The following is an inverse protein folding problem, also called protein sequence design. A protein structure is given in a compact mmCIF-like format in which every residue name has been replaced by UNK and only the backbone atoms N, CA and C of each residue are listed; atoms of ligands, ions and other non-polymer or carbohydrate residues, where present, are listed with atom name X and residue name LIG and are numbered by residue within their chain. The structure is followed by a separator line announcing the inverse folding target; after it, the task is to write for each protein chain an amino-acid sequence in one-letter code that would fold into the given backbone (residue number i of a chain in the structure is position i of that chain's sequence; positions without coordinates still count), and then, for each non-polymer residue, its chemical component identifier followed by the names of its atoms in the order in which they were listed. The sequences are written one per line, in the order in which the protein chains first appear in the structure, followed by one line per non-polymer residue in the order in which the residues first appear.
data_IF_242679275239
#
_entry.id   IF_242679275239
#
_cell.length_a   1.000
_cell.length_b   1.000
_cell.length_c   1.000
_cell.angle_alpha   90.00
_cell.angle_beta   90.00
_cell.angle_gamma   90.00
#
_symmetry.space_group_name_H-M   'P 1'
#
loop_
_entity.id
_entity.type
_entity.pdbx_description
1 polymer ?
#
# COMPACT_ATOMS: atom_id res chain seq x y z
N UNK A 1 -6.47 8.64 13.17
CA UNK A 1 -5.05 8.64 12.87
C UNK A 1 -4.76 8.08 14.47
N UNK A 2 -4.19 6.88 14.60
CA UNK A 2 -4.15 6.66 15.87
C UNK A 2 -2.50 6.35 16.12
N UNK A 3 -2.24 6.82 17.36
CA UNK A 3 -0.69 6.91 17.91
C UNK A 3 -0.72 5.80 18.74
N UNK A 4 -0.05 4.70 18.36
CA UNK A 4 0.29 3.90 18.58
C UNK A 4 1.79 3.57 19.23
N UNK A 5 1.77 4.08 20.84
CA UNK A 5 3.47 3.74 20.92
C UNK A 5 3.72 2.52 20.86
N UNK A 6 5.29 2.23 20.02
CA UNK A 6 6.10 0.97 19.36
C UNK A 6 6.99 0.51 20.57
N UNK A 7 6.64 -0.24 21.14
CA UNK A 7 7.88 -1.18 21.89
C UNK A 7 8.91 -1.19 22.03
N UNK A 8 10.19 -0.97 22.52
CA UNK A 8 11.50 -1.89 22.25
C UNK A 8 11.36 -2.78 21.96
N UNK A 9 12.07 -3.84 20.71
CA UNK A 9 12.55 -5.32 20.54
C UNK A 9 11.51 -5.83 20.11
N UNK A 10 10.50 -4.60 19.37
CA UNK A 10 9.01 -5.32 18.75
C UNK A 10 9.33 -4.68 17.46
N UNK A 11 8.11 -5.03 16.59
CA UNK A 11 7.91 -5.34 15.24
C UNK A 11 6.41 -5.28 15.15
N UNK A 12 6.12 -4.15 14.42
CA UNK A 12 4.07 -4.85 14.19
C UNK A 12 4.32 -4.44 12.23
N UNK A 13 2.96 -5.00 12.33
CA UNK A 13 2.79 -5.62 10.57
C UNK A 13 1.36 -4.86 10.34
N UNK A 14 0.98 -4.21 8.95
CA UNK A 14 -0.27 -4.14 8.52
C UNK A 14 -0.60 -5.08 7.60
N UNK A 15 -1.81 -6.29 7.23
CA UNK A 15 -1.96 -6.99 6.06
C UNK A 15 -2.65 -5.99 5.12
N UNK A 16 -2.75 -5.82 3.90
CA UNK A 16 -3.41 -4.86 2.86
C UNK A 16 -3.22 -5.53 1.87
N UNK A 17 -4.68 -6.04 1.77
CA UNK A 17 -5.81 -6.46 0.51
C UNK A 17 -5.65 -5.91 -0.75
N UNK A 18 -5.02 -6.31 -2.27
CA UNK A 18 -4.87 -5.31 -3.21
C UNK A 18 -5.46 -5.78 -4.34
N UNK A 19 -6.55 -5.73 -4.74
CA UNK A 19 -7.37 -6.84 -6.38
C UNK A 19 -6.54 -5.65 -7.17
N UNK A 20 -5.44 -6.29 -7.63
CA UNK A 20 -4.61 -6.39 -9.40
C UNK A 20 -5.32 -6.30 -10.02
N UNK A 21 -7.09 -7.24 -9.94
CA UNK A 21 -7.40 -7.88 -11.26
C UNK A 21 -8.04 -6.61 -12.06
N UNK A 22 -7.95 -6.80 -13.28
CA UNK A 22 -8.24 -5.65 -14.44
C UNK A 22 -8.19 -4.34 -13.89
N UNK A 23 -7.01 -4.31 -13.89
CA UNK A 23 -5.96 -2.96 -13.02
C UNK A 23 -4.92 -2.96 -13.88
N UNK A 24 -4.80 -1.41 -14.77
CA UNK A 24 -3.96 -1.10 -15.18
C UNK A 24 -2.87 0.34 -14.74
N UNK A 25 -1.70 0.09 -15.11
CA UNK A 25 -0.82 1.05 -13.87
C UNK A 25 -0.68 0.51 -12.33
N UNK A 26 -0.90 -0.34 -12.04
CA UNK A 26 -0.99 -0.19 -10.74
C UNK A 26 0.41 0.70 -10.32
N UNK A 27 0.13 1.16 -8.94
CA UNK A 27 1.20 1.55 -8.60
C UNK A 27 0.78 2.12 -6.99
N UNK A 28 1.34 1.51 -5.77
CA UNK A 28 1.29 1.51 -4.22
C UNK A 28 2.63 2.47 -4.17
N UNK A 29 2.01 4.02 -3.21
CA UNK A 29 3.25 4.89 -2.60
C UNK A 29 2.90 5.62 -1.89
N UNK A 30 3.23 6.18 -0.89
CA UNK A 30 3.40 6.84 0.65
C UNK A 30 4.89 7.32 1.29
N UNK A 31 4.04 7.25 2.54
CA UNK A 31 5.32 7.66 3.39
C UNK A 31 5.67 7.17 4.81
N UNK A 32 6.59 6.73 5.45
CA UNK A 32 6.55 5.89 6.72
C UNK A 32 7.68 7.37 7.04
N UNK A 33 7.17 7.73 8.66
CA UNK A 33 7.63 9.05 9.46
C UNK A 33 7.25 8.53 10.65
N UNK A 34 8.82 8.37 11.62
CA UNK A 34 9.08 8.72 13.13
C UNK A 34 8.83 9.66 13.30
N UNK A 35 7.73 10.21 14.32
CA UNK A 35 6.76 11.36 14.72
C UNK A 35 8.01 12.11 16.10
N UNK A 36 8.55 10.96 16.42
CA UNK A 36 9.31 10.82 18.21
C UNK A 36 10.75 11.86 18.14
N UNK A 37 11.09 11.76 16.83
CA UNK A 37 12.56 11.83 16.75
C UNK A 37 13.65 10.84 16.41
N UNK A 38 13.34 9.76 16.50
CA UNK A 38 14.49 8.45 16.39
C UNK A 38 14.16 8.00 14.68
N UNK A 39 14.87 7.39 14.36
CA UNK A 39 14.70 6.34 13.05
C UNK A 39 14.04 4.79 13.29
N UNK A 40 13.36 4.20 12.59
CA UNK A 40 12.54 3.08 12.03
C UNK A 40 13.26 2.45 11.16
N UNK A 41 12.61 1.29 11.11
CA UNK A 41 12.89 -0.04 9.78
C UNK A 41 12.09 0.12 9.50
N UNK A 42 11.33 0.32 7.59
CA UNK A 42 10.15 -0.60 7.17
C UNK A 42 10.18 -1.05 5.91
N UNK A 43 9.52 -1.80 6.20
CA UNK A 43 9.67 -3.00 5.02
C UNK A 43 8.37 -2.90 4.51
N UNK A 44 8.39 -3.63 2.89
CA UNK A 44 7.11 -3.90 2.22
C UNK A 44 7.76 -5.57 1.99
N UNK A 45 6.70 -6.51 2.23
CA UNK A 45 6.46 -7.73 1.77
C UNK A 45 5.28 -8.42 1.12
N UNK A 46 5.09 -9.01 0.07
CA UNK A 46 4.44 -9.99 0.11
C UNK A 46 4.26 -11.44 0.96
N UNK A 47 3.44 -12.24 0.66
CA UNK A 47 3.42 -13.32 1.84
C UNK A 47 4.28 -14.01 2.30
N UNK A 48 4.77 -14.74 1.39
CA UNK A 48 6.08 -15.45 1.28
C UNK A 48 7.16 -15.13 1.75
N UNK A 49 7.59 -13.40 1.50
CA UNK A 49 8.58 -12.36 1.66
C UNK A 49 8.59 -12.06 3.05
N UNK A 50 7.30 -12.01 3.67
CA UNK A 50 7.13 -11.90 4.87
C UNK A 50 7.26 -13.00 6.25
N UNK A 51 6.47 -14.48 5.38
CA UNK A 51 7.10 -15.27 6.33
C UNK A 51 8.57 -15.88 6.30
N UNK A 52 9.20 -15.58 5.14
CA UNK A 52 10.80 -15.67 5.51
C UNK A 52 11.23 -14.95 5.99
N UNK A 53 10.88 -14.25 6.32
CA UNK A 53 11.31 -12.42 7.40
C UNK A 53 11.23 -13.03 8.40
N UNK A 54 10.43 -12.71 8.98
CA UNK A 54 9.87 -13.88 10.19
C UNK A 54 10.68 -14.84 10.65
N UNK A 55 11.18 -15.32 10.03
CA UNK A 55 12.12 -16.88 10.39
C UNK A 55 13.01 -16.55 10.30
N UNK A 56 13.82 -14.88 10.16
CA UNK A 56 15.12 -14.88 10.40
C UNK A 56 16.32 -14.72 9.18
N UNK A 57 15.16 -15.47 7.83
CA UNK A 57 16.19 -15.28 6.68
C UNK A 57 15.74 -14.34 5.94
N UNK A 58 16.83 -14.04 4.90
CA UNK A 58 16.55 -13.33 3.81
C UNK A 58 15.61 -13.59 3.23
N UNK A 59 15.32 -12.25 3.01
CA UNK A 59 13.45 -12.12 1.87
C UNK A 59 13.69 -11.17 1.25
N UNK A 60 12.86 -11.73 -0.19
CA UNK A 60 12.92 -10.31 -0.86
C UNK A 60 11.73 -9.17 -0.46
N UNK A 61 12.22 -7.76 -0.76
CA UNK A 61 11.46 -6.82 -0.34
C UNK A 61 10.80 -5.81 -1.36
N UNK A 62 9.76 -5.42 -1.84
CA UNK A 62 9.18 -4.41 -1.92
C UNK A 62 9.73 -3.13 -1.93
N UNK A 63 10.09 -2.96 -0.66
CA UNK A 63 10.43 -1.23 0.05
C UNK A 63 11.53 -1.97 0.83
N UNK A 64 12.67 -1.86 0.92
CA UNK A 64 13.42 -2.17 2.37
C UNK A 64 14.04 -0.64 2.84
N UNK A 65 13.64 0.50 3.78
CA UNK A 65 14.27 1.83 4.25
C UNK A 65 14.49 1.22 5.78
N UNK A 66 15.70 1.70 5.96
CA UNK A 66 16.33 0.83 7.36
C UNK A 66 16.77 2.42 8.03
N UNK A 67 16.54 2.64 9.58
CA UNK A 67 17.47 3.95 10.15
C UNK A 67 16.91 4.98 9.74
N UNK A 68 15.23 4.94 9.16
CA UNK A 68 14.94 6.11 8.91
C UNK A 68 14.06 7.14 9.26
N UNK A 69 14.54 8.26 9.33
CA UNK A 69 13.07 9.12 10.60
C UNK A 69 12.33 9.41 9.55
N UNK A 70 12.43 9.52 7.96
CA UNK A 70 11.35 9.74 7.01
C UNK A 70 11.82 9.18 5.47
N UNK A 71 10.85 8.06 5.09
CA UNK A 71 10.44 7.62 3.63
C UNK A 71 9.49 7.99 2.69
N UNK A 72 10.05 8.42 1.68
CA UNK A 72 9.18 7.86 0.67
C UNK A 72 8.98 6.88 0.02
N UNK A 73 7.79 5.94 -0.29
CA UNK A 73 8.14 4.86 -0.81
C UNK A 73 7.22 4.80 -2.11
N UNK A 74 7.97 3.85 -3.10
CA UNK A 74 6.43 3.67 -4.51
C UNK A 74 6.90 2.32 -4.93
N UNK A 75 5.98 1.18 -5.04
CA UNK A 75 6.47 -0.45 -5.79
C UNK A 75 5.15 -0.49 -6.50
N UNK A 76 5.07 -1.37 -7.39
CA UNK A 76 4.40 -2.01 -8.30
C UNK A 76 3.58 -3.63 -8.00
N UNK A 77 2.31 -3.11 -7.27
CA UNK A 77 2.07 -4.67 -7.08
C UNK A 77 1.70 -5.79 -7.88
N UNK A 78 2.16 -7.11 -7.71
CA UNK A 78 2.22 -8.55 -8.52
C UNK A 78 1.48 -9.28 -7.58
N UNK A 79 1.51 -9.44 -6.61
CA UNK A 79 0.26 -9.80 -5.76
C UNK A 79 -0.74 -9.30 -4.85
N UNK A 80 -1.75 -9.66 -4.25
CA UNK A 80 -2.74 -9.35 -3.46
C UNK A 80 -2.27 -9.02 -1.96
N UNK A 81 -1.76 -9.52 -1.42
CA UNK A 81 -1.62 -9.14 -0.03
C UNK A 81 -0.02 -8.70 0.39
N UNK A 82 0.22 -7.53 0.67
CA UNK A 82 1.16 -6.73 1.08
C UNK A 82 1.11 -6.98 3.04
N UNK A 83 2.16 -6.93 3.51
CA UNK A 83 2.62 -6.58 4.71
C UNK A 83 3.59 -5.33 5.07
N UNK A 84 3.09 -4.72 5.33
CA UNK A 84 3.72 -3.05 5.65
C UNK A 84 4.32 -3.70 7.42
N UNK A 85 5.66 -3.71 6.99
CA UNK A 85 6.14 -4.13 8.21
C UNK A 85 6.97 -2.41 9.11
N UNK A 86 6.65 -2.16 10.32
CA UNK A 86 7.22 -0.99 11.01
C UNK A 86 8.62 -2.00 11.87
N UNK A 87 9.62 -1.82 12.02
CA UNK A 87 10.20 -2.74 13.28
C UNK A 87 11.56 -2.22 13.88
N UNK A 88 11.40 -2.16 15.28
CA UNK A 88 12.05 -1.39 16.43
C UNK A 88 12.69 -2.55 16.91
N UNK A 89 13.21 -3.93 16.46
CA UNK A 89 12.98 -4.85 16.92
C UNK A 89 14.92 -4.36 17.37
N UNK A 90 15.60 -3.33 16.95
CA UNK A 90 16.81 -2.99 17.11
C UNK A 90 16.83 -2.40 17.91
N UNK A 91 16.08 -1.56 18.52
CA UNK A 91 16.09 -0.75 20.20
C UNK A 91 16.08 -1.56 20.92
N UNK A 92 16.81 -1.64 21.70
CA UNK A 92 16.82 -1.98 23.27
C UNK A 92 15.99 -0.67 24.34
N UNK A 93 15.97 0.37 24.03
CA UNK A 93 15.37 0.58 25.67
C UNK A 93 14.41 2.25 24.92
N UNK A 94 14.54 2.62 23.79
CA UNK A 94 13.50 3.58 23.30
C UNK A 94 12.49 2.98 22.29
N UNK A 95 10.86 3.45 23.06
CA UNK A 95 9.92 3.43 22.13
C UNK A 95 9.80 4.02 21.00
N UNK A 96 9.11 4.25 19.76
CA UNK A 96 8.70 4.86 18.53
C UNK A 96 7.28 5.44 18.32
N UNK A 97 7.17 5.98 17.89
CA UNK A 97 5.54 6.55 17.11
C UNK A 97 5.80 6.70 15.65
N UNK A 98 6.00 6.07 14.90
CA UNK A 98 5.60 5.58 13.37
C UNK A 98 4.42 6.06 13.09
N UNK A 99 4.19 6.50 11.99
CA UNK A 99 3.17 7.18 11.43
C UNK A 99 3.41 6.43 9.66
N UNK A 100 2.50 6.38 9.12
CA UNK A 100 2.75 5.35 7.56
C UNK A 100 1.29 5.66 6.75
N UNK A 101 1.85 5.95 5.82
CA UNK A 101 0.26 6.65 4.71
C UNK A 101 0.87 5.60 4.01
N UNK A 102 -0.36 4.87 2.79
CA UNK A 102 -0.17 4.35 2.12
C UNK A 102 -1.60 4.92 0.86
N UNK A 103 -1.43 5.17 -0.40
CA UNK A 103 -2.14 5.57 -1.57
C UNK A 103 -2.06 4.22 -2.45
N UNK A 104 -2.72 3.70 -2.93
CA UNK A 104 -3.14 2.66 -4.01
C UNK A 104 -3.87 3.67 -5.49
N UNK A 105 -3.13 3.72 -6.61
CA UNK A 105 -3.66 4.83 -7.51
C UNK A 105 -3.45 3.20 -9.00
N UNK A 106 -4.48 3.27 -9.77
CA UNK A 106 -4.71 2.33 -10.67
C UNK A 106 -5.30 3.03 -11.96
N UNK A 107 -5.74 2.51 -13.07
CA UNK A 107 -6.11 2.74 -14.32
C UNK A 107 -7.12 1.35 -14.37
N UNK A 108 -8.37 1.77 -15.06
CA UNK A 108 -9.14 0.76 -15.26
C UNK A 108 -10.25 1.25 -16.42
N UNK A 109 -10.64 0.37 -17.55
CA UNK A 109 -11.29 0.35 -18.73
C UNK A 109 -12.84 0.35 -17.97
N UNK A 110 -13.39 1.15 -18.35
CA UNK A 110 -15.06 0.89 -17.96
C UNK A 110 -15.34 1.18 -19.41
N UNK A 111 -16.41 0.04 -19.50
CA UNK A 111 -17.56 -0.20 -20.88
C UNK A 111 -18.74 0.19 -20.06
N UNK A 112 -19.47 1.31 -20.35
CA UNK A 112 -20.81 2.03 -20.17
C UNK A 112 -21.44 1.70 -21.52
N UNK A 113 -22.72 1.11 -21.40
CA UNK A 113 -23.72 1.02 -22.09
C UNK A 113 -24.98 2.13 -22.11
N UNK A 114 -25.74 2.71 -23.44
CA UNK A 114 -26.37 3.87 -23.00
C UNK A 114 -27.40 3.29 -23.94
N UNK A 115 -28.41 3.14 -24.11
CA UNK A 115 -29.94 2.98 -24.86
C UNK A 115 -30.30 4.28 -25.79
N UNK A 116 -29.94 3.73 -27.06
CA UNK A 116 -30.03 5.32 -28.44
C UNK A 116 -31.13 4.46 -29.23
N UNK A 117 -32.35 5.55 -29.00
CA UNK A 117 -33.26 5.82 -30.41
C UNK A 117 -33.19 5.39 -31.47
N UNK A 118 -33.11 4.73 -32.18
CA UNK A 118 -32.90 4.72 -33.46
C UNK A 118 -34.30 4.91 -34.55
N UNK A 119 -33.82 6.06 -35.46
CA UNK A 119 -33.70 6.12 -36.82
C UNK A 119 -32.98 6.14 -37.77
N UNK A 120 -31.99 4.86 -38.27
CA UNK A 120 -31.19 4.68 -38.85
C UNK A 120 -29.80 5.40 -38.51
N UNK A 121 -29.09 5.53 -37.98
CA UNK A 121 -27.73 6.21 -37.62
C UNK A 121 -26.74 5.02 -36.92
N UNK A 122 -25.04 4.34 -37.41
CA UNK A 122 -24.72 3.95 -37.31
C UNK A 122 -23.74 4.32 -36.15
N UNK A 123 -23.49 2.71 -35.59
CA UNK A 123 -22.73 2.26 -34.13
C UNK A 123 -21.46 2.47 -34.40
N UNK A 124 -21.07 3.44 -33.56
CA UNK A 124 -19.32 3.91 -33.29
C UNK A 124 -18.87 3.90 -32.00
N UNK A 125 -17.79 3.20 -31.60
CA UNK A 125 -17.04 2.96 -30.52
C UNK A 125 -16.10 3.46 -30.05
N UNK A 126 -16.02 3.97 -28.49
CA UNK A 126 -15.01 5.55 -28.17
C UNK A 126 -14.48 5.02 -27.19
N UNK A 127 -13.10 4.38 -27.27
CA UNK A 127 -12.19 4.01 -25.51
C UNK A 127 -12.43 5.40 -24.84
N UNK A 128 -12.42 5.35 -23.32
CA UNK A 128 -12.43 6.00 -22.75
C UNK A 128 -11.56 6.20 -21.31
N UNK A 129 -10.30 6.75 -21.06
CA UNK A 129 -9.77 6.19 -20.23
C UNK A 129 -10.13 7.01 -18.84
N UNK A 130 -10.30 6.25 -17.67
CA UNK A 130 -10.40 7.23 -16.22
C UNK A 130 -9.04 6.98 -15.40
N UNK A 131 -9.10 7.84 -14.22
CA UNK A 131 -8.22 7.34 -13.26
C UNK A 131 -9.09 7.92 -12.18
N UNK A 132 -8.42 6.94 -11.29
CA UNK A 132 -9.10 7.03 -9.53
C UNK A 132 -8.44 6.72 -8.72
N UNK A 133 -8.62 7.82 -7.45
CA UNK A 133 -7.58 7.78 -6.48
C UNK A 133 -8.28 7.34 -5.41
N UNK A 134 -7.99 6.14 -4.18
CA UNK A 134 -8.28 5.58 -3.40
C UNK A 134 -7.50 5.49 -2.22
N UNK A 135 -8.28 6.43 -0.74
CA UNK A 135 -7.18 5.88 0.24
C UNK A 135 -7.30 4.40 1.02
N UNK A 136 -6.36 4.25 1.56
CA UNK A 136 -6.19 3.40 2.49
C UNK A 136 -6.98 2.87 3.44
N UNK A 137 -7.35 4.41 3.89
CA UNK A 137 -8.13 4.62 5.09
C UNK A 137 -9.54 4.01 5.12
N UNK A 138 -9.93 4.73 4.19
CA UNK A 138 -11.32 4.60 3.04
C UNK A 138 -11.46 3.10 2.89
N UNK A 139 -10.89 2.07 2.53
CA UNK A 139 -10.84 0.72 2.61
C UNK A 139 -10.84 0.15 3.91
N UNK A 140 -10.29 0.68 5.29
CA UNK A 140 -10.56 0.46 6.55
C UNK A 140 -11.73 0.43 7.47
N UNK A 141 -11.97 1.84 7.37
CA UNK A 141 -13.11 2.40 7.68
C UNK A 141 -14.66 2.00 7.36
N UNK A 142 -14.86 1.44 6.00
CA UNK A 142 -15.93 1.65 5.65
C UNK A 142 -17.10 3.02 5.17
N UNK A 143 -16.25 3.72 5.08
CA UNK A 143 -17.06 5.37 4.97
C UNK A 143 -17.22 5.23 3.46
N UNK A 144 -18.05 5.32 2.60
CA UNK A 144 -18.04 5.78 1.29
C UNK A 144 -18.50 6.95 1.03
#
# INVERSE_FOLDING_TARGET
MINLRFPAGRYFHYCVYIDISGKERNLVSGRVVETAGYDINFYVFDQKGFNTWREGKSAPMYVNARRVNSYYYSFVPDYSDYYFVLDNTYSWFTNKVPQITASWSYQTTVTEYRDVQKTRTVTEYVKVTKTKYVSLFQLLTGTK
#
